data_IF_232372179968
#
_entry.id   IF_232372179968
#
_cell.length_a   1.000
_cell.length_b   1.000
_cell.length_c   1.000
_cell.angle_alpha   90.00
_cell.angle_beta   90.00
_cell.angle_gamma   90.00
#
_symmetry.space_group_name_H-M   'P 1'
#
loop_
_entity.id
_entity.type
_entity.pdbx_description
1 polymer ?
#
# COMPACT_ATOMS: atom_id res chain seq x y z
N UNK A 1 -14.19 6.05 8.96
CA UNK A 1 -14.66 4.72 7.79
C UNK A 1 -13.60 3.41 7.72
N UNK A 2 -12.53 3.64 7.97
CA UNK A 2 -11.57 2.37 7.82
C UNK A 2 -12.13 1.10 8.70
N UNK A 3 -12.29 1.40 9.97
CA UNK A 3 -12.75 0.78 11.27
C UNK A 3 -13.92 -0.01 11.20
N UNK A 4 -14.79 0.57 10.34
CA UNK A 4 -15.86 0.00 9.68
C UNK A 4 -16.41 -0.84 8.47
N UNK A 5 -15.32 -0.99 7.99
CA UNK A 5 -14.90 -1.73 6.58
C UNK A 5 -14.51 -3.01 7.36
N UNK A 6 -13.08 -3.04 8.27
CA UNK A 6 -12.71 -4.13 8.82
C UNK A 6 -13.34 -4.88 9.29
N UNK A 7 -14.06 -3.52 10.31
CA UNK A 7 -15.47 -4.85 11.31
C UNK A 7 -16.08 -5.73 11.27
N UNK A 8 -16.86 -4.97 9.13
CA UNK A 8 -17.77 -5.76 8.63
C UNK A 8 -17.46 -7.18 8.12
N UNK A 9 -15.92 -7.02 7.95
CA UNK A 9 -15.38 -8.16 7.31
C UNK A 9 -14.89 -9.20 8.57
N UNK A 10 -15.06 -8.88 9.57
CA UNK A 10 -14.82 -10.00 10.52
C UNK A 10 -13.50 -9.46 11.21
N UNK A 11 -12.78 -8.60 11.14
CA UNK A 11 -11.42 -8.08 11.40
C UNK A 11 -11.63 -7.41 13.28
N UNK A 12 -10.96 -7.72 14.03
CA UNK A 12 -10.96 -6.97 15.36
C UNK A 12 -10.22 -5.81 15.38
N UNK A 13 -10.99 -4.73 15.22
CA UNK A 13 -10.26 -3.53 15.00
C UNK A 13 -9.54 -2.78 16.18
N UNK A 14 -8.54 -2.08 16.11
CA UNK A 14 -8.32 -1.26 16.90
C UNK A 14 -7.75 -0.01 16.52
N UNK A 15 -8.31 1.28 16.82
CA UNK A 15 -7.80 2.30 15.92
C UNK A 15 -7.14 3.42 16.94
N UNK A 16 -6.12 4.09 16.38
CA UNK A 16 -5.58 4.80 17.42
C UNK A 16 -5.57 6.54 16.30
N UNK A 17 -5.40 7.41 17.11
CA UNK A 17 -5.70 8.82 16.43
C UNK A 17 -6.43 9.36 15.61
N UNK A 18 -7.86 8.97 16.38
CA UNK A 18 -9.82 8.72 15.47
C UNK A 18 -10.18 10.22 15.72
N UNK A 19 -9.46 11.06 16.35
CA UNK A 19 -10.36 12.42 17.05
C UNK A 19 -9.96 13.60 16.07
N UNK A 20 -9.90 13.37 14.97
CA UNK A 20 -9.98 14.87 13.40
C UNK A 20 -10.38 16.46 14.25
N UNK A 21 -10.39 17.19 14.65
CA UNK A 21 -10.35 18.27 14.73
C UNK A 21 -10.40 19.66 13.77
N UNK A 22 -10.25 19.36 12.32
CA UNK A 22 -9.57 20.13 11.47
C UNK A 22 -7.97 20.82 11.52
N UNK A 23 -7.42 20.50 12.75
CA UNK A 23 -6.01 21.38 13.06
C UNK A 23 -4.76 20.40 13.24
N UNK A 24 -5.59 19.50 13.39
CA UNK A 24 -4.54 18.03 14.10
C UNK A 24 -4.15 16.88 12.96
N UNK A 25 -3.97 17.27 11.22
CA UNK A 25 -3.63 16.49 10.39
C UNK A 25 -2.36 15.92 10.41
N UNK A 26 -2.27 14.76 10.50
CA UNK A 26 -0.72 14.47 10.76
C UNK A 26 0.07 14.82 11.55
N UNK A 27 -0.17 14.72 12.72
CA UNK A 27 0.05 15.87 13.98
C UNK A 27 0.76 14.64 14.55
N UNK A 28 1.71 13.95 14.74
CA UNK A 28 2.46 12.73 15.23
C UNK A 28 1.42 11.16 14.80
N UNK A 29 0.67 11.37 13.71
CA UNK A 29 -0.53 10.13 13.22
C UNK A 29 0.25 10.22 12.23
N UNK A 30 -0.43 9.34 11.01
CA UNK A 30 -0.88 8.28 10.11
C UNK A 30 0.54 7.96 9.22
N UNK A 31 0.68 7.73 7.88
CA UNK A 31 1.69 7.22 7.15
C UNK A 31 3.27 8.04 7.27
N UNK A 32 2.65 9.67 7.66
CA UNK A 32 4.17 10.15 7.98
C UNK A 32 5.17 10.30 9.41
N UNK A 33 4.19 9.89 10.34
CA UNK A 33 4.70 9.73 11.59
C UNK A 33 4.10 8.25 11.86
N UNK A 34 4.79 6.96 11.47
CA UNK A 34 4.31 5.87 11.99
C UNK A 34 5.10 5.08 12.94
N UNK A 35 5.69 5.64 13.98
CA UNK A 35 6.51 5.45 15.07
C UNK A 35 5.42 4.94 16.41
N UNK A 36 4.49 5.54 16.31
CA UNK A 36 3.06 5.28 17.00
C UNK A 36 2.26 3.91 16.93
N UNK A 37 2.72 3.75 15.98
CA UNK A 37 1.48 2.82 14.82
C UNK A 37 2.64 1.37 15.23
N UNK A 38 3.71 1.42 14.94
CA UNK A 38 4.79 0.37 15.02
C UNK A 38 4.95 -0.09 16.64
N UNK A 39 5.04 1.00 17.44
CA UNK A 39 4.73 0.61 18.98
C UNK A 39 3.66 -0.59 19.42
N UNK A 40 2.16 0.72 19.00
CA UNK A 40 1.05 -0.19 19.14
C UNK A 40 0.42 -1.53 18.94
N UNK A 41 1.43 -1.56 17.81
CA UNK A 41 1.07 -3.00 16.93
C UNK A 41 2.14 -3.85 17.85
N UNK A 42 3.34 -3.58 18.31
CA UNK A 42 4.29 -4.55 19.16
C UNK A 42 3.51 -4.82 20.53
N UNK A 43 3.03 -3.72 21.12
CA UNK A 43 2.75 -3.85 22.32
C UNK A 43 1.50 -4.50 22.52
N UNK A 44 0.39 -5.04 21.84
CA UNK A 44 -0.79 -5.32 21.42
C UNK A 44 -0.95 -6.71 20.93
N UNK A 45 0.13 -6.96 20.18
CA UNK A 45 0.63 -8.61 19.88
C UNK A 45 -0.37 -8.58 18.68
N UNK A 46 -0.80 -7.57 17.91
CA UNK A 46 -1.76 -7.36 16.30
C UNK A 46 -0.79 -7.94 15.61
N UNK A 47 -1.67 -8.44 14.32
CA UNK A 47 -1.20 -8.98 13.41
C UNK A 47 -0.43 -7.79 11.96
N UNK A 48 -1.06 -6.70 11.86
CA UNK A 48 -0.85 -6.13 11.59
C UNK A 48 -1.38 -4.72 11.41
N UNK A 49 -0.91 -3.44 11.45
CA UNK A 49 -1.38 -2.37 11.16
C UNK A 49 -1.36 -0.92 10.21
N UNK A 50 -1.96 -0.68 10.03
CA UNK A 50 -2.13 0.54 8.74
C UNK A 50 -2.15 1.49 8.90
N UNK A 51 -1.37 3.11 8.49
CA UNK A 51 -1.78 4.06 8.39
C UNK A 51 -1.58 4.64 7.23
N UNK A 52 -2.78 5.57 6.94
CA UNK A 52 -3.12 6.68 6.05
C UNK A 52 -2.43 7.73 6.17
N UNK A 53 -2.54 8.55 5.40
CA UNK A 53 -1.98 9.88 5.34
C UNK A 53 -3.78 10.71 5.69
N UNK A 54 -3.32 12.36 5.19
CA UNK A 54 -4.28 13.11 5.50
C UNK A 54 -5.86 12.90 4.80
N UNK A 55 -5.64 12.96 3.72
CA UNK A 55 -6.78 12.76 2.46
C UNK A 55 -7.15 11.21 1.88
N UNK A 56 -5.95 10.34 2.90
CA UNK A 56 -6.25 8.81 3.14
C UNK A 56 -6.07 7.96 1.28
N UNK A 57 -5.20 8.66 0.34
CA UNK A 57 -4.89 8.33 -0.94
C UNK A 57 -3.83 7.32 -0.38
N UNK A 58 -3.40 7.46 0.49
CA UNK A 58 -1.57 6.45 0.62
C UNK A 58 -2.05 6.13 1.81
N UNK A 59 -1.45 4.27 1.52
CA UNK A 59 -0.97 3.58 2.85
C UNK A 59 0.01 3.38 2.90
N UNK A 60 0.71 2.74 4.36
CA UNK A 60 2.26 2.19 4.62
C UNK A 60 1.42 1.21 5.72
N UNK A 61 1.72 0.21 5.63
CA UNK A 61 1.70 -1.46 6.80
C UNK A 61 3.01 -1.18 7.61
N UNK A 62 2.21 -2.12 8.85
CA UNK A 62 3.65 -2.65 9.80
C UNK A 62 3.38 -3.93 9.70
N UNK A 63 4.29 -4.64 10.17
CA UNK A 63 4.24 -6.10 10.89
C UNK A 63 3.50 -6.55 12.13
N UNK A 64 3.89 -7.67 12.48
CA UNK A 64 3.05 -7.96 13.31
C UNK A 64 5.03 -7.40 14.31
N UNK A 65 6.22 -7.54 13.70
CA UNK A 65 7.35 -7.47 14.61
C UNK A 65 7.29 -6.07 14.59
N UNK A 66 6.67 -4.91 14.11
CA UNK A 66 6.72 -3.34 14.03
C UNK A 66 7.64 -2.75 12.82
N UNK A 67 7.82 -3.75 11.97
CA UNK A 67 8.89 -3.28 10.73
C UNK A 67 7.78 -2.45 10.09
N UNK A 68 8.04 -1.18 8.88
CA UNK A 68 6.95 -0.72 8.13
C UNK A 68 7.53 -1.54 6.66
N UNK A 69 6.54 -1.75 5.81
CA UNK A 69 5.63 -2.20 4.92
C UNK A 69 5.63 -0.91 3.86
N UNK A 70 6.53 -0.77 3.29
CA UNK A 70 6.38 0.76 2.33
C UNK A 70 5.71 0.24 0.81
N UNK A 71 5.68 1.47 0.51
CA UNK A 71 4.72 0.91 -0.93
C UNK A 71 5.52 0.21 -2.04
N UNK A 72 6.76 0.34 -1.98
CA UNK A 72 7.74 -0.87 -2.55
C UNK A 72 7.38 -2.00 -2.41
N UNK A 73 7.71 -2.38 -1.13
CA UNK A 73 7.39 -3.62 -0.94
C UNK A 73 5.40 -4.41 -0.82
N UNK A 74 4.38 -3.39 -0.99
CA UNK A 74 3.65 -3.06 -1.29
C UNK A 74 3.39 -3.86 -2.65
N UNK A 75 4.67 -2.89 -3.71
CA UNK A 75 4.04 -3.40 -4.82
C UNK A 75 4.61 -4.45 -5.59
N UNK A 76 5.68 -5.28 -4.47
CA UNK A 76 6.41 -6.40 -4.57
C UNK A 76 5.51 -7.33 -3.90
N UNK A 77 5.09 -7.47 -2.87
CA UNK A 77 4.07 -8.27 -2.65
C UNK A 77 2.78 -8.72 -3.33
N UNK A 78 2.01 -7.43 -3.60
CA UNK A 78 0.79 -8.02 -4.26
C UNK A 78 1.10 -7.96 -5.91
N UNK A 79 2.29 -7.51 -6.38
CA UNK A 79 3.36 -7.81 -7.68
C UNK A 79 2.48 -9.93 -8.20
N UNK A 80 3.93 -10.13 -6.97
CA UNK A 80 3.89 -11.74 -6.79
C UNK A 80 2.28 -12.37 -6.76
N UNK A 81 1.74 -12.00 -5.39
CA UNK A 81 0.46 -12.33 -5.63
C UNK A 81 -0.84 -12.56 -6.67
N UNK A 82 -0.66 -11.60 -7.51
CA UNK A 82 -0.97 -11.00 -8.83
C UNK A 82 -0.73 -12.04 -9.65
N UNK A 83 0.87 -12.19 -9.50
CA UNK A 83 1.18 -13.28 -11.00
C UNK A 83 0.68 -14.71 -10.67
N UNK A 84 0.94 -15.30 -9.11
CA UNK A 84 0.51 -16.58 -9.12
C UNK A 84 -0.53 -16.88 -9.72
N UNK A 85 -1.39 -15.92 -9.45
CA UNK A 85 -3.14 -15.73 -10.03
C UNK A 85 -3.29 -15.44 -11.42
N UNK A 86 -1.93 -15.07 -12.15
CA UNK A 86 -2.58 -14.77 -13.49
C UNK A 86 -2.89 -13.90 -13.61
N UNK A 87 -3.14 -12.77 -12.84
CA UNK A 87 -3.77 -11.89 -12.71
C UNK A 87 -2.88 -10.67 -13.35
N UNK A 88 -2.02 -10.33 -13.16
CA UNK A 88 -0.74 -9.55 -13.51
C UNK A 88 -0.88 -9.34 -15.27
N UNK A 89 -1.85 -8.93 -16.00
CA UNK A 89 -1.97 -9.50 -17.10
C UNK A 89 -0.81 -8.89 -18.27
N UNK A 90 -0.41 -7.72 -17.88
CA UNK A 90 1.03 -7.64 -18.89
C UNK A 90 2.29 -8.16 -18.25
N UNK A 91 1.95 -8.41 -16.73
CA UNK A 91 3.60 -9.15 -16.39
C UNK A 91 4.56 -8.27 -15.66
N UNK A 92 3.94 -6.56 -15.64
CA UNK A 92 4.18 -5.20 -15.19
C UNK A 92 4.22 -4.50 -14.04
N UNK A 93 4.48 -4.58 -13.79
CA UNK A 93 4.05 -3.15 -12.09
C UNK A 93 4.72 -1.60 -12.50
N UNK A 94 4.26 -0.96 -12.10
CA UNK A 94 4.82 0.40 -12.66
C UNK A 94 4.63 1.16 -11.07
N UNK A 95 6.13 1.78 -11.30
CA UNK A 95 6.72 2.57 -10.21
C UNK A 95 7.15 3.55 -10.37
N UNK A 96 8.37 4.72 -9.90
CA UNK A 96 8.39 5.71 -10.43
C UNK A 96 10.35 5.56 -9.83
N UNK A 97 10.63 6.87 -10.72
CA UNK A 97 12.13 6.64 -10.70
C UNK A 97 12.71 7.04 -9.13
N UNK A 98 12.23 7.10 -7.86
CA UNK A 98 12.43 7.19 -6.75
C UNK A 98 12.38 5.91 -5.92
N UNK A 99 11.84 4.60 -6.21
CA UNK A 99 11.71 3.38 -5.56
C UNK A 99 13.44 2.87 -5.37
N UNK A 100 13.00 1.82 -4.48
CA UNK A 100 14.20 1.54 -4.12
C UNK A 100 14.61 0.49 -4.98
N UNK A 101 16.38 0.90 -5.02
CA UNK A 101 16.49 -0.66 -6.40
C UNK A 101 16.75 -1.72 -5.87
N UNK A 102 16.62 -2.33 -4.73
CA UNK A 102 16.08 -3.37 -4.05
C UNK A 102 14.92 -4.54 -4.93
N UNK A 103 13.40 -3.14 -5.21
CA UNK A 103 12.50 -3.57 -5.71
C UNK A 103 12.91 -4.03 -7.16
N UNK A 104 13.33 -3.14 -7.74
CA UNK A 104 13.89 -4.15 -9.10
C UNK A 104 14.93 -5.50 -9.51
N UNK A 105 15.58 -5.77 -8.07
CA UNK A 105 16.40 -6.47 -8.08
C UNK A 105 15.52 -7.87 -7.82
N UNK A 106 14.15 -7.92 -7.18
CA UNK A 106 13.38 -8.51 -6.18
C UNK A 106 12.56 -8.80 -7.51
N UNK A 107 11.92 -8.24 -8.16
CA UNK A 107 11.11 -8.24 -9.43
C UNK A 107 11.75 -9.37 -10.23
N UNK A 108 13.24 -9.03 -11.04
CA UNK A 108 13.69 -9.57 -11.69
C UNK A 108 13.67 -11.20 -11.11
N UNK A 109 14.36 -11.41 -10.23
CA UNK A 109 14.29 -12.84 -9.46
C UNK A 109 13.01 -13.20 -9.57
N UNK A 110 11.79 -12.60 -9.76
CA UNK A 110 10.73 -13.29 -9.94
C UNK A 110 10.36 -13.26 -11.12
N UNK A 111 10.78 -12.63 -12.24
CA UNK A 111 10.49 -12.53 -13.36
C UNK A 111 9.19 -11.83 -13.84
N UNK A 112 9.04 -10.78 -13.13
CA UNK A 112 8.19 -9.95 -13.45
C UNK A 112 9.24 -8.44 -13.33
N UNK A 113 8.45 -8.32 -15.01
CA UNK A 113 8.59 -6.87 -15.45
C UNK A 113 7.90 -5.29 -14.94
N UNK A 114 8.87 -4.83 -14.71
CA UNK A 114 8.86 -3.00 -14.24
C UNK A 114 8.77 -2.00 -15.27
N UNK A 115 7.90 -0.81 -14.96
CA UNK A 115 7.65 0.60 -15.67
C UNK A 115 8.68 1.02 -14.72
N UNK A 116 9.48 2.28 -14.95
CA UNK A 116 9.77 3.75 -14.30
C UNK A 116 9.49 4.47 -14.67
N UNK A 117 8.69 5.59 -14.04
CA UNK A 117 7.58 7.04 -14.47
C UNK A 117 8.63 7.98 -13.84
N UNK A 118 8.01 9.19 -14.04
CA UNK A 118 9.16 10.19 -13.25
C UNK A 118 7.84 9.98 -12.03
N UNK A 119 8.27 10.93 -10.96
CA UNK A 119 7.43 11.48 -9.85
C UNK A 119 5.96 11.91 -9.87
N UNK A 120 5.17 10.87 -9.30
CA UNK A 120 3.59 11.92 -9.20
C UNK A 120 2.58 10.60 -9.94
N UNK A 121 1.67 10.72 -8.92
CA UNK A 121 0.60 9.73 -9.39
C UNK A 121 0.09 9.44 -10.83
N UNK A 122 0.29 10.98 -11.09
CA UNK A 122 -0.50 11.20 -12.50
C UNK A 122 0.06 10.62 -13.58
N UNK A 123 1.72 9.92 -13.52
CA UNK A 123 2.45 9.63 -14.80
C UNK A 123 2.31 8.03 -14.26
N UNK A 124 2.35 7.59 -13.37
CA UNK A 124 2.29 6.30 -13.08
C UNK A 124 0.88 5.65 -13.54
N UNK A 125 -0.46 6.27 -13.44
CA UNK A 125 -1.73 6.06 -13.87
C UNK A 125 -1.47 6.36 -15.32
N UNK A 126 -1.10 7.70 -15.84
CA UNK A 126 -0.92 7.66 -17.74
C UNK A 126 -0.07 6.47 -18.28
N UNK A 127 0.82 5.81 -17.56
CA UNK A 127 1.23 4.54 -18.23
C UNK A 127 0.75 3.50 -18.18
N UNK A 128 0.03 3.43 -16.57
CA UNK A 128 -0.89 2.42 -16.39
C UNK A 128 -2.06 1.76 -17.34
N UNK A 129 -2.55 3.15 -17.89
CA UNK A 129 -3.88 3.39 -18.79
C UNK A 129 -3.41 2.83 -20.43
N UNK A 130 -2.53 3.41 -20.37
CA UNK A 130 -1.68 3.65 -21.54
C UNK A 130 -1.17 1.73 -22.51
N UNK A 131 -0.49 1.15 -21.00
CA UNK A 131 -0.47 -0.30 -21.38
C UNK A 131 -0.54 -1.26 -20.68
N UNK A 132 -2.27 -0.70 -20.37
CA UNK A 132 -3.01 -2.21 -19.48
C UNK A 132 -2.70 -2.84 -18.05
N UNK A 133 -1.47 -2.33 -17.58
CA UNK A 133 -1.04 -2.37 -16.33
C UNK A 133 -1.72 -2.51 -15.24
N UNK A 134 -1.83 -3.50 -14.62
CA UNK A 134 -3.19 -3.66 -13.31
C UNK A 134 -3.13 -3.18 -12.15
N UNK A 135 -1.19 -3.04 -11.62
CA UNK A 135 -0.75 -2.22 -10.42
C UNK A 135 0.40 -1.67 -10.61
N UNK A 136 0.44 -0.69 -10.23
CA UNK A 136 1.45 0.51 -9.94
C UNK A 136 1.57 1.18 -8.81
N UNK A 137 2.42 2.06 -8.33
CA UNK A 137 2.11 3.16 -7.29
C UNK A 137 3.77 3.62 -6.90
N UNK A 138 4.25 4.28 -5.92
CA UNK A 138 4.97 4.99 -5.23
C UNK A 138 5.53 4.46 -4.03
N UNK A 139 6.68 5.01 -3.47
CA UNK A 139 7.16 4.51 -2.01
C UNK A 139 6.65 4.84 -0.92
N UNK A 140 5.90 5.80 -1.71
CA UNK A 140 5.40 6.26 0.08
C UNK A 140 3.72 6.19 0.09
N UNK A 141 3.33 4.95 -0.25
CA UNK A 141 2.29 4.08 -0.49
C UNK A 141 1.01 4.78 -1.31
N UNK A 142 1.15 5.44 -1.95
CA UNK A 142 0.23 5.43 -2.95
C UNK A 142 -0.46 4.62 -4.19
N UNK A 143 -0.38 3.83 -4.29
CA UNK A 143 -0.68 2.36 -4.98
C UNK A 143 -2.27 2.34 -5.96
N UNK A 144 -2.27 2.56 -6.49
CA UNK A 144 -3.05 2.31 -8.28
C UNK A 144 -3.81 0.86 -8.03
N UNK A 145 -5.00 0.26 -7.97
CA UNK A 145 -5.16 -0.84 -8.97
C UNK A 145 -6.39 -0.66 -9.68
N UNK A 146 -6.12 -0.49 -11.08
CA UNK A 146 -6.69 -0.30 -11.96
C UNK A 146 -8.37 -1.12 -12.27
N UNK A 147 -8.04 -2.19 -11.66
CA UNK A 147 -9.52 -2.67 -11.99
C UNK A 147 -10.55 -1.79 -10.74
N UNK A 148 -9.95 -0.88 -10.25
CA UNK A 148 -11.01 -0.74 -9.23
C UNK A 148 -10.90 0.96 -9.14
N UNK A 149 -10.15 1.49 -9.51
CA UNK A 149 -9.95 3.35 -9.42
C UNK A 149 -8.36 3.64 -10.19
N UNK A 150 -8.84 4.70 -10.62
CA UNK A 150 -7.89 5.58 -11.12
C UNK A 150 -6.51 6.62 -10.28
N UNK A 151 -7.00 6.40 -9.19
CA UNK A 151 -5.91 6.98 -8.35
C UNK A 151 -5.91 6.30 -6.81
N UNK A 152 -4.70 6.63 -6.11
CA UNK A 152 -4.35 5.81 -4.89
C UNK A 152 -5.96 5.87 -3.73
N UNK A 153 -5.94 4.65 -3.45
CA UNK A 153 -7.12 4.27 -2.08
C UNK A 153 -5.96 3.79 -1.07
N UNK A 154 -5.95 4.56 -0.12
CA UNK A 154 -5.04 3.95 1.16
C UNK A 154 -6.22 2.50 1.80
N UNK A 155 -7.38 2.59 1.79
CA UNK A 155 -8.57 1.63 2.53
C UNK A 155 -7.86 0.31 1.24
N UNK A 156 -8.47 0.96 0.46
CA UNK A 156 -8.44 -0.36 -0.55
C UNK A 156 -7.25 -1.11 -0.53
N UNK A 157 -6.01 -0.29 -0.42
CA UNK A 157 -4.78 -0.42 -0.45
C UNK A 157 -4.38 -1.50 0.91
N UNK A 158 -5.32 -1.09 1.80
CA UNK A 158 -5.09 -2.12 3.54
C UNK A 158 -5.88 -3.43 2.85
N UNK A 159 -7.04 -3.15 2.37
CA UNK A 159 -7.69 -4.35 1.97
C UNK A 159 -7.22 -5.13 1.11
N UNK A 160 -6.42 -4.89 0.24
CA UNK A 160 -5.86 -5.89 -0.59
C UNK A 160 -4.67 -6.68 -0.22
N UNK A 161 -3.80 -5.57 1.18
CA UNK A 161 -3.09 -6.46 1.46
C UNK A 161 -3.80 -7.35 2.43
N UNK A 162 -4.34 -7.03 3.19
CA UNK A 162 -5.55 -8.27 4.23
C UNK A 162 -5.67 -9.86 3.13
N UNK A 163 -6.01 -9.37 1.51
CA UNK A 163 -6.26 -9.86 0.97
C UNK A 163 -5.22 -11.27 1.00
N UNK A 164 -3.66 -10.66 0.73
CA UNK A 164 -2.74 -11.41 0.89
C UNK A 164 -2.04 -12.11 2.41
N UNK A 165 -2.52 -12.15 3.06
CA UNK A 165 -2.55 -12.26 4.35
C UNK A 165 -3.03 -13.59 4.79
N UNK A 166 -4.25 -13.47 4.13
CA UNK A 166 -5.44 -14.62 4.31
C UNK A 166 -5.39 -15.85 3.58
N UNK A 167 -4.54 -15.53 2.15
CA UNK A 167 -4.50 -16.04 1.58
C UNK A 167 -3.30 -17.38 1.82
#
# INVERSE_FOLDING_TARGET
>A
IAKSVFDALGADTYVINNNPNGLNINNNAGSTHIEGLQKFVVEKGLDVGFAYDGDADRCLCVDEKGNVITGDHILYIYGCYMKERGKLLTNTVVTTVMSNFGLYKAFDEQGIGYAKTAVGDKYVYEYMAKNGCRIGGEQSGHIIFSKYASTGDGILTSLKMMEVMLA
#
